data_IF_631801050818
#
_entry.id   IF_631801050818
#
_cell.length_a   1.000
_cell.length_b   1.000
_cell.length_c   1.000
_cell.angle_alpha   90.00
_cell.angle_beta   90.00
_cell.angle_gamma   90.00
#
_symmetry.space_group_name_H-M   'P 1'
#
loop_
_entity.id
_entity.type
_entity.pdbx_description
1 polymer ?
#
# COMPACT_ATOMS: atom_id res chain seq x y z
N UNK A 1 5.92 18.99 -38.20
CA UNK A 1 4.90 18.33 -37.87
C UNK A 1 5.11 18.22 -36.49
N UNK A 2 5.73 17.59 -35.66
CA UNK A 2 5.36 17.10 -34.08
C UNK A 2 5.85 18.23 -33.62
N UNK A 3 7.00 18.98 -33.95
CA UNK A 3 7.41 20.37 -32.88
C UNK A 3 6.23 21.37 -33.11
N UNK A 4 5.26 21.57 -34.49
CA UNK A 4 3.96 22.63 -34.78
C UNK A 4 3.36 22.46 -33.70
N UNK A 5 3.15 20.92 -33.73
CA UNK A 5 1.87 20.75 -32.91
C UNK A 5 2.42 20.88 -31.81
N UNK A 6 3.51 20.05 -31.03
CA UNK A 6 3.45 20.80 -29.75
C UNK A 6 3.46 22.20 -29.31
N UNK A 7 4.03 23.27 -30.36
CA UNK A 7 3.93 24.83 -30.31
C UNK A 7 2.49 25.43 -30.30
N UNK A 8 1.02 24.42 -30.89
CA UNK A 8 0.18 25.20 -30.40
C UNK A 8 -0.37 24.86 -29.47
N UNK A 9 -0.32 23.90 -28.23
CA UNK A 9 -0.60 23.36 -27.11
C UNK A 9 0.61 24.13 -26.38
N UNK A 10 1.95 24.25 -26.57
CA UNK A 10 2.93 25.21 -25.32
C UNK A 10 2.25 26.70 -25.34
N UNK A 11 1.11 27.21 -26.63
CA UNK A 11 0.78 28.63 -26.63
C UNK A 11 0.22 29.14 -25.30
N UNK A 12 -0.47 27.58 -24.98
CA UNK A 12 -1.77 27.81 -23.57
C UNK A 12 -0.72 27.79 -22.02
N UNK A 13 0.40 26.79 -22.16
CA UNK A 13 1.22 26.26 -21.22
C UNK A 13 2.75 25.67 -21.87
N UNK A 14 3.80 26.21 -20.41
CA UNK A 14 5.30 25.44 -21.21
C UNK A 14 5.34 24.45 -20.32
N UNK A 15 4.78 23.87 -19.36
CA UNK A 15 4.86 22.62 -18.51
C UNK A 15 3.78 21.87 -19.39
N UNK A 16 3.89 21.64 -20.24
CA UNK A 16 2.84 20.15 -20.56
C UNK A 16 3.78 18.87 -21.12
N UNK A 17 3.55 18.06 -20.70
CA UNK A 17 3.98 16.69 -21.42
C UNK A 17 3.05 15.87 -22.33
N UNK A 18 4.11 15.50 -23.47
CA UNK A 18 2.68 14.91 -24.56
C UNK A 18 3.42 13.26 -24.79
N UNK A 19 1.99 12.95 -24.93
CA UNK A 19 2.90 11.11 -24.97
C UNK A 19 1.89 10.45 -26.49
N UNK A 20 2.58 10.50 -27.44
CA UNK A 20 2.64 9.91 -28.43
C UNK A 20 2.03 8.46 -28.72
N UNK A 21 0.35 7.99 -28.67
CA UNK A 21 0.22 6.49 -29.37
C UNK A 21 0.26 6.36 -30.56
N UNK A 22 1.75 5.59 -31.09
CA UNK A 22 1.72 6.12 -32.64
C UNK A 22 0.81 4.76 -33.39
N UNK A 23 0.27 3.82 -32.70
CA UNK A 23 -0.79 3.18 -33.33
C UNK A 23 -1.99 3.81 -33.51
N UNK A 24 -2.07 4.67 -32.82
CA UNK A 24 -3.30 4.92 -32.33
C UNK A 24 -4.17 6.60 -33.44
N UNK A 25 -3.32 6.93 -33.77
CA UNK A 25 -3.11 8.43 -34.05
C UNK A 25 -3.24 9.68 -33.32
N UNK A 26 -2.93 9.24 -32.57
CA UNK A 26 -3.80 10.30 -30.95
C UNK A 26 -2.20 10.43 -29.84
N UNK A 27 -2.55 11.86 -29.16
CA UNK A 27 -1.68 11.90 -28.20
C UNK A 27 -2.43 12.73 -27.48
N UNK A 28 -1.64 12.42 -25.83
CA UNK A 28 -2.17 12.18 -24.64
C UNK A 28 -1.34 13.58 -24.12
N UNK A 29 -2.35 14.55 -24.44
CA UNK A 29 -1.65 15.90 -23.63
C UNK A 29 -1.68 15.93 -22.34
N UNK A 30 -0.99 16.15 -21.38
CA UNK A 30 -1.08 16.12 -20.12
C UNK A 30 -0.85 17.62 -19.46
N UNK A 31 -1.64 18.42 -19.13
CA UNK A 31 -1.85 19.63 -18.58
C UNK A 31 -1.61 19.53 -16.42
N UNK A 32 -0.43 20.28 -16.34
CA UNK A 32 -0.69 20.98 -14.77
C UNK A 32 -2.21 21.20 -13.96
N UNK A 33 -2.68 22.09 -14.79
CA UNK A 33 -4.15 22.52 -13.95
C UNK A 33 -4.76 22.29 -15.03
N UNK A 34 -6.31 21.71 -14.74
CA UNK A 34 -7.77 22.10 -15.77
C UNK A 34 -8.03 22.69 -15.97
N UNK A 35 -7.89 24.16 -15.80
CA UNK A 35 -8.50 25.20 -16.40
C UNK A 35 -7.39 25.58 -17.79
N UNK A 36 -6.08 24.97 -17.76
CA UNK A 36 -5.05 25.06 -18.89
C UNK A 36 -5.76 23.94 -20.06
N UNK A 37 -6.08 23.05 -19.61
CA UNK A 37 -6.75 22.20 -20.41
C UNK A 37 -8.23 22.10 -21.28
N UNK A 38 -9.14 22.98 -20.28
CA UNK A 38 -10.05 23.22 -20.90
C UNK A 38 -9.89 25.01 -21.97
N UNK A 39 -8.91 25.44 -21.72
CA UNK A 39 -8.80 26.70 -22.52
C UNK A 39 -7.95 26.20 -23.99
N UNK A 40 -7.03 25.12 -23.31
CA UNK A 40 -6.35 24.68 -24.76
C UNK A 40 -7.88 23.53 -25.68
N UNK A 41 -8.69 22.73 -25.05
CA UNK A 41 -9.74 22.26 -25.19
C UNK A 41 -10.81 23.48 -26.72
N UNK A 42 -10.88 24.20 -25.87
CA UNK A 42 -11.70 25.69 -26.21
C UNK A 42 -11.10 26.16 -27.27
N UNK A 43 -9.69 26.37 -27.35
CA UNK A 43 -8.91 27.16 -28.62
C UNK A 43 -8.89 26.12 -29.73
N UNK A 44 -7.96 25.21 -29.05
CA UNK A 44 -7.70 24.32 -30.34
C UNK A 44 -8.38 23.34 -30.81
N UNK A 45 -9.77 22.94 -30.07
CA UNK A 45 -10.84 21.78 -30.75
C UNK A 45 -11.41 22.56 -32.06
N UNK A 46 -10.99 21.56 -33.37
CA UNK A 46 -11.37 21.61 -34.61
C UNK A 46 -10.68 22.43 -35.36
N UNK A 47 -9.78 22.99 -34.80
CA UNK A 47 -8.65 23.91 -35.75
C UNK A 47 -8.13 23.02 -36.97
N UNK A 48 -8.06 23.22 -38.14
CA UNK A 48 -6.87 22.66 -39.13
C UNK A 48 -5.91 22.65 -39.15
N UNK A 49 -5.28 21.71 -38.85
CA UNK A 49 -3.99 21.19 -39.08
C UNK A 49 -3.69 20.17 -40.14
N UNK A 50 -2.64 20.90 -40.98
CA UNK A 50 -2.18 20.27 -41.88
C UNK A 50 -3.60 19.76 -42.86
N UNK A 51 -4.45 20.03 -42.73
CA UNK A 51 -5.66 19.98 -43.77
C UNK A 51 -6.72 18.87 -43.18
N UNK A 52 -6.43 18.58 -41.78
CA UNK A 52 -7.55 17.98 -41.07
C UNK A 52 -7.65 18.75 -39.68
N UNK A 53 -8.94 18.85 -39.35
CA UNK A 53 -9.23 19.31 -38.09
C UNK A 53 -9.02 18.29 -36.92
N UNK A 54 -8.27 19.08 -35.72
CA UNK A 54 -7.66 18.22 -34.39
C UNK A 54 -8.80 18.06 -33.37
N UNK A 55 -9.05 16.74 -33.53
CA UNK A 55 -9.87 16.53 -32.45
C UNK A 55 -9.36 16.88 -31.13
N UNK A 56 -9.91 17.47 -30.11
CA UNK A 56 -9.50 17.95 -28.78
C UNK A 56 -10.34 17.58 -27.67
N UNK A 57 -10.21 16.14 -26.56
CA UNK A 57 -11.34 15.47 -26.05
C UNK A 57 -10.84 15.98 -24.68
N UNK A 58 -11.35 16.20 -23.43
CA UNK A 58 -10.94 16.26 -21.94
C UNK A 58 -11.22 14.55 -21.48
N UNK A 59 -9.95 14.02 -20.88
CA UNK A 59 -10.26 12.64 -20.55
C UNK A 59 -10.79 12.92 -18.61
N UNK A 60 -12.02 12.26 -18.37
CA UNK A 60 -12.43 12.91 -17.29
C UNK A 60 -11.83 11.40 -16.46
N UNK A 61 -10.66 11.10 -15.60
CA UNK A 61 -10.44 10.19 -14.60
C UNK A 61 -12.10 9.61 -14.00
N UNK A 62 -12.61 8.27 -14.46
CA UNK A 62 -13.51 7.93 -13.44
C UNK A 62 -13.47 7.43 -11.96
N UNK A 63 -14.43 8.29 -11.42
CA UNK A 63 -14.53 8.82 -9.65
C UNK A 63 -14.78 7.16 -9.17
N UNK A 64 -13.84 6.49 -9.04
CA UNK A 64 -13.80 5.53 -8.55
C UNK A 64 -13.55 5.56 -7.20
N UNK A 65 -14.52 5.24 -5.69
CA UNK A 65 -14.28 6.05 -4.87
C UNK A 65 -13.56 5.02 -4.69
N UNK A 66 -12.72 5.47 -3.60
CA UNK A 66 -11.18 4.81 -3.00
C UNK A 66 -12.11 3.53 -2.26
N UNK A 67 -13.36 3.29 -1.34
CA UNK A 67 -13.79 2.12 -0.94
C UNK A 67 -14.43 0.92 -2.27
N UNK A 68 -14.71 1.58 -3.41
CA UNK A 68 -14.99 0.47 -4.77
C UNK A 68 -14.21 0.06 -5.21
N UNK A 69 -12.74 0.62 -5.16
CA UNK A 69 -10.88 0.23 -6.05
C UNK A 69 -10.67 -0.78 -5.63
N UNK A 70 -10.87 -1.59 -4.78
CA UNK A 70 -9.98 -2.42 -4.41
C UNK A 70 -11.01 -3.26 -3.45
N UNK A 71 -10.95 -4.81 -3.21
CA UNK A 71 -11.27 -5.77 -2.40
C UNK A 71 -11.02 -4.78 -0.46
N UNK A 72 -12.07 -4.83 0.25
CA UNK A 72 -11.63 -4.35 1.51
C UNK A 72 -10.44 -5.34 2.37
N UNK A 73 -9.72 -5.00 2.98
CA UNK A 73 -8.73 -5.51 3.91
C UNK A 73 -9.55 -6.48 4.26
N UNK A 74 -9.58 -7.76 4.49
CA UNK A 74 -9.96 -8.64 5.30
C UNK A 74 -9.94 -7.85 6.57
N UNK A 75 -11.57 -8.03 7.85
CA UNK A 75 -11.35 -7.66 9.27
C UNK A 75 -10.47 -8.17 9.91
N UNK A 76 -9.30 -7.73 10.79
CA UNK A 76 -8.35 -7.89 11.85
C UNK A 76 -8.71 -8.07 12.87
N UNK A 77 -9.37 -9.50 12.36
CA UNK A 77 -9.68 -10.64 13.55
C UNK A 77 -9.10 -10.93 14.43
N UNK A 78 -7.59 -12.05 14.09
CA UNK A 78 -6.79 -12.50 14.17
C UNK A 78 -5.54 -11.74 13.90
N UNK A 79 -4.48 -12.21 14.99
CA UNK A 79 -3.10 -12.04 15.01
C UNK A 79 -2.66 -13.33 14.64
N UNK A 80 -2.11 -13.86 13.51
CA UNK A 80 -1.74 -14.70 12.82
C UNK A 80 -0.58 -15.16 13.31
N UNK A 81 -0.13 -15.23 14.35
CA UNK A 81 1.17 -15.80 15.34
C UNK A 81 1.65 -16.79 14.41
N UNK A 82 0.92 -17.56 14.12
CA UNK A 82 1.20 -19.04 13.12
C UNK A 82 0.27 -19.05 12.12
N UNK A 83 0.68 -19.34 10.45
CA UNK A 83 -0.29 -19.53 9.72
C UNK A 83 -0.79 -21.09 10.04
N UNK A 84 -2.06 -21.19 9.50
CA UNK A 84 -3.21 -22.28 9.51
C UNK A 84 -2.23 -23.35 8.81
N UNK A 85 -1.84 -25.18 8.59
CA UNK A 85 -1.54 -25.74 8.27
C UNK A 85 -1.51 -25.65 6.79
N UNK A 86 -0.39 -25.47 5.75
CA UNK A 86 -0.80 -25.77 4.59
C UNK A 86 -1.67 -26.95 3.76
N UNK A 87 -2.21 -27.55 4.29
CA UNK A 87 -2.96 -28.73 4.14
C UNK A 87 -3.89 -28.87 5.46
N UNK A 88 -5.20 -28.07 6.23
CA UNK A 88 -5.50 -28.66 7.07
C UNK A 88 -6.29 -30.32 6.72
N UNK A 89 -7.05 -31.33 8.27
CA UNK A 89 -7.34 -32.03 8.07
C UNK A 89 -9.13 -31.83 7.84
N UNK A 90 -9.72 -32.88 7.40
CA UNK A 90 -10.97 -32.65 7.01
C UNK A 90 -11.92 -32.37 7.69
N UNK A 91 -11.75 -32.01 9.39
CA UNK A 91 -12.29 -31.25 10.74
C UNK A 91 -11.54 -30.74 10.88
N UNK A 92 -10.68 -29.82 10.46
CA UNK A 92 -10.00 -28.90 11.06
C UNK A 92 -10.70 -27.79 11.03
N UNK A 93 -11.10 -26.71 11.80
CA UNK A 93 -11.65 -25.16 12.17
C UNK A 93 -11.16 -24.65 13.12
N UNK A 94 -10.77 -23.32 12.58
CA UNK A 94 -10.16 -22.56 13.09
C UNK A 94 -10.67 -21.68 14.58
N UNK A 95 -9.51 -22.49 16.12
CA UNK A 95 -10.43 -22.20 17.20
C UNK A 95 -10.30 -20.12 17.50
N UNK A 96 -11.31 -19.87 17.99
CA UNK A 96 -11.49 -18.75 18.26
C UNK A 96 -10.42 -18.25 19.28
N UNK A 97 -9.42 -17.24 18.99
CA UNK A 97 -8.00 -17.16 19.92
C UNK A 97 -8.93 -16.31 20.85
N UNK A 98 -8.37 -16.68 22.42
CA UNK A 98 -8.43 -16.18 23.56
C UNK A 98 -8.14 -14.41 23.50
N UNK A 99 -9.08 -13.79 24.17
CA UNK A 99 -8.17 -12.48 24.54
C UNK A 99 -7.05 -12.53 25.01
N UNK A 100 -6.06 -11.52 25.01
CA UNK A 100 -4.41 -11.11 25.14
C UNK A 100 -4.81 -11.56 26.59
N UNK A 101 -4.53 -12.30 27.76
CA UNK A 101 -4.19 -12.71 28.94
C UNK A 101 -2.93 -12.56 29.45
N UNK A 102 -3.43 -11.04 30.58
CA UNK A 102 -2.14 -10.59 31.13
C UNK A 102 -1.83 -11.35 32.36
N UNK A 103 -1.09 -12.41 32.10
CA UNK A 103 -0.58 -13.09 33.48
C UNK A 103 0.59 -12.11 34.27
N UNK A 104 0.03 -12.21 35.59
CA UNK A 104 0.34 -11.20 36.59
C UNK A 104 1.93 -11.51 37.22
N UNK A 105 1.89 -13.38 37.43
CA UNK A 105 2.71 -13.71 37.85
C UNK A 105 4.21 -13.99 37.12
N UNK A 106 3.56 -13.32 35.48
CA UNK A 106 5.01 -13.40 34.34
C UNK A 106 5.58 -12.28 34.63
N UNK A 107 4.22 -11.12 34.90
CA UNK A 107 4.91 -9.44 34.90
C UNK A 107 5.86 -9.86 36.07
N UNK A 108 5.15 -10.00 36.88
CA UNK A 108 6.22 -9.99 38.60
C UNK A 108 7.38 -10.40 38.82
N UNK A 109 7.42 -11.83 38.04
CA UNK A 109 8.23 -12.40 37.70
C UNK A 109 9.95 -11.47 36.86
N UNK A 110 9.30 -11.19 35.91
CA UNK A 110 10.13 -10.18 34.76
C UNK A 110 10.42 -8.93 35.33
N UNK A 111 9.77 -8.50 36.29
CA UNK A 111 10.20 -7.04 37.73
C UNK A 111 11.25 -7.60 38.24
N UNK A 112 11.34 -9.29 38.90
CA UNK A 112 12.29 -9.51 39.30
C UNK A 112 13.69 -9.65 38.75
N UNK A 113 13.62 -9.91 37.79
CA UNK A 113 15.09 -10.45 36.79
C UNK A 113 16.01 -9.01 37.14
N UNK A 114 17.21 -8.97 37.97
CA UNK A 114 17.95 -8.49 38.01
C UNK A 114 19.13 -8.63 36.94
N UNK A 115 19.91 -7.73 36.50
CA UNK A 115 20.87 -8.06 35.58
C UNK A 115 21.96 -8.46 36.40
N UNK A 116 22.85 -9.70 36.10
CA UNK A 116 23.85 -10.30 36.83
C UNK A 116 23.57 -11.43 37.87
N UNK A 117 22.09 -11.23 38.03
CA UNK A 117 21.64 -12.15 38.97
C UNK A 117 20.66 -14.06 38.24
N UNK A 118 21.16 -14.95 38.52
CA UNK A 118 20.65 -16.31 38.22
C UNK A 118 19.31 -16.28 38.58
N UNK A 119 18.10 -16.28 37.63
CA UNK A 119 16.66 -16.34 38.51
C UNK A 119 16.01 -18.03 37.28
N UNK A 120 16.02 -18.46 38.56
CA UNK A 120 15.01 -20.49 38.40
C UNK A 120 13.99 -20.18 37.77
N UNK A 121 13.64 -20.23 36.45
CA UNK A 121 12.44 -19.93 35.92
C UNK A 121 11.41 -21.20 36.38
N UNK A 122 11.98 -22.47 36.17
CA UNK A 122 11.60 -23.72 36.89
C UNK A 122 12.28 -24.75 37.38
N UNK A 123 11.63 -25.55 38.74
CA UNK A 123 12.75 -25.96 39.45
C UNK A 123 12.63 -27.74 38.56
N UNK A 124 13.68 -28.46 38.95
CA UNK A 124 14.18 -28.95 37.87
C UNK A 124 13.18 -30.36 39.28
N UNK A 125 12.41 -31.61 38.07
CA UNK A 125 12.14 -32.33 38.91
C UNK A 125 12.54 -33.75 38.98
N UNK A 126 12.78 -34.68 39.11
CA UNK A 126 13.16 -36.31 38.98
C UNK A 126 13.27 -36.86 37.64
N UNK A 127 12.49 -36.16 36.56
CA UNK A 127 12.42 -36.35 35.10
C UNK A 127 12.52 -35.20 34.56
N UNK A 128 12.59 -34.01 34.86
CA UNK A 128 13.02 -32.59 33.95
C UNK A 128 13.96 -31.94 34.57
N UNK A 129 14.84 -31.25 33.43
CA UNK A 129 15.51 -30.40 34.06
C UNK A 129 15.54 -29.41 34.52
N UNK A 130 15.89 -28.35 35.50
CA UNK A 130 15.81 -27.04 36.08
C UNK A 130 16.26 -26.10 34.63
N UNK A 131 15.31 -25.05 34.90
CA UNK A 131 15.55 -23.95 33.44
C UNK A 131 15.74 -22.81 34.32
N UNK A 132 17.28 -22.51 34.14
CA UNK A 132 17.54 -21.25 34.97
C UNK A 132 18.12 -19.93 33.59
N UNK A 133 17.40 -18.38 34.73
CA UNK A 133 18.09 -17.54 33.15
C UNK A 133 19.02 -16.69 33.70
N UNK A 134 19.89 -16.52 32.97
CA UNK A 134 21.01 -15.46 33.39
C UNK A 134 20.81 -14.35 32.50
N UNK A 135 20.36 -13.20 33.28
CA UNK A 135 20.34 -11.53 33.11
C UNK A 135 21.75 -10.96 32.62
N UNK A 136 22.34 -10.80 31.43
CA UNK A 136 22.93 -10.17 30.70
C UNK A 136 23.54 -8.66 31.44
N UNK A 137 24.76 -8.07 31.76
CA UNK A 137 25.03 -6.46 31.98
C UNK A 137 24.74 -5.62 30.73
N UNK A 138 23.80 -4.74 31.35
CA UNK A 138 24.09 -3.74 29.70
C UNK A 138 25.65 -3.08 29.95
N UNK A 139 26.57 -3.31 28.80
CA UNK A 139 27.51 -2.66 28.15
C UNK A 139 27.75 -1.29 27.98
#
# INVERSE_FOLDING_TARGET
>A
IQREFEQLFRTVDNNIRFNYLKNFKKVRVTFENRNNAEIAQAKLHQIPFHGEPIKVILIQVPKVSDEDRYLRPPTPTKQYLLSPPTSPPIDWEPITESAPHVDYQLLTAVTELAPGEEHELHKGTATTPSVIVFCCEDD
#
